data_IF_217156595569
#
_entry.id   IF_217156595569
#
_cell.length_a   1.000
_cell.length_b   1.000
_cell.length_c   1.000
_cell.angle_alpha   90.00
_cell.angle_beta   90.00
_cell.angle_gamma   90.00
#
_symmetry.space_group_name_H-M   'P 1'
#
loop_
_entity.id
_entity.type
_entity.pdbx_description
1 polymer ?
#
# COMPACT_ATOMS: atom_id res chain seq x y z
N UNK A 1 -24.85 -31.81 -0.69
CA UNK A 1 -24.81 -29.96 -0.49
C UNK A 1 -24.13 -29.89 -1.62
N UNK A 2 -24.57 -28.66 -2.08
CA UNK A 2 -23.51 -28.52 -3.29
C UNK A 2 -22.99 -27.05 -2.24
N UNK A 3 -21.72 -27.02 -2.43
CA UNK A 3 -20.87 -26.37 -1.83
C UNK A 3 -21.28 -25.31 -2.23
N UNK A 4 -21.95 -23.94 -1.40
CA UNK A 4 -21.89 -22.47 -1.77
C UNK A 4 -20.93 -21.91 -2.01
N UNK A 5 -19.35 -22.62 -1.70
CA UNK A 5 -18.14 -21.71 -2.26
C UNK A 5 -17.24 -22.91 -2.31
N UNK A 6 -17.49 -22.93 -3.83
CA UNK A 6 -16.32 -23.85 -4.49
C UNK A 6 -14.70 -22.83 -4.30
N UNK A 7 -14.55 -24.16 -3.40
CA UNK A 7 -12.66 -24.29 -2.92
C UNK A 7 -11.98 -24.79 -1.44
N UNK A 8 -13.19 -24.57 -0.75
CA UNK A 8 -12.99 -25.46 0.68
C UNK A 8 -12.72 -23.66 1.26
N UNK A 9 -11.70 -23.81 2.69
CA UNK A 9 -11.33 -23.35 3.35
C UNK A 9 -10.01 -22.42 3.26
N UNK A 10 -10.10 -21.56 2.72
CA UNK A 10 -8.48 -20.75 2.86
C UNK A 10 -7.85 -19.86 4.19
N UNK A 11 -6.53 -20.12 4.51
CA UNK A 11 -5.75 -19.65 4.91
C UNK A 11 -5.64 -18.23 4.33
N UNK A 12 -5.32 -17.21 5.51
CA UNK A 12 -5.24 -15.59 5.06
C UNK A 12 -3.93 -15.63 4.64
N UNK A 13 -3.85 -14.56 3.24
CA UNK A 13 -2.71 -14.54 2.89
C UNK A 13 -1.78 -13.29 3.73
N UNK A 14 -2.33 -12.69 3.82
CA UNK A 14 -2.10 -11.43 4.43
C UNK A 14 -2.76 -10.53 5.42
N UNK A 15 -2.24 -9.43 6.59
CA UNK A 15 -2.81 -9.08 7.32
C UNK A 15 -3.05 -7.73 7.07
N UNK A 16 -3.92 -7.42 6.90
CA UNK A 16 -4.34 -5.79 6.30
C UNK A 16 -4.76 -5.37 7.69
N UNK A 17 -3.76 -4.69 8.30
CA UNK A 17 -3.90 -3.84 9.71
C UNK A 17 -4.54 -2.70 9.18
N UNK A 18 -5.54 -2.18 9.83
CA UNK A 18 -6.81 -1.17 9.60
C UNK A 18 -7.42 -0.76 11.11
N UNK A 19 -7.62 0.90 11.11
CA UNK A 19 -8.38 1.21 12.27
C UNK A 19 -10.29 1.25 11.74
N UNK A 20 -10.82 1.28 13.10
CA UNK A 20 -12.01 0.99 13.02
C UNK A 20 -12.91 2.19 12.52
N UNK A 21 -12.63 3.51 12.45
CA UNK A 21 -12.67 4.46 12.09
C UNK A 21 -12.56 4.73 10.67
N UNK A 22 -12.02 4.12 9.92
CA UNK A 22 -11.61 4.21 8.68
C UNK A 22 -12.88 3.78 7.54
N UNK A 23 -13.16 4.60 6.50
CA UNK A 23 -14.28 4.52 5.99
C UNK A 23 -14.57 2.97 5.68
N UNK A 24 -15.42 2.43 4.92
CA UNK A 24 -15.41 0.75 4.27
C UNK A 24 -14.90 0.68 3.42
N UNK A 25 -15.51 1.69 2.27
CA UNK A 25 -14.92 1.66 0.88
C UNK A 25 -13.16 2.48 1.01
N UNK A 26 -12.61 2.91 1.64
CA UNK A 26 -11.24 3.59 1.87
C UNK A 26 -10.86 2.31 2.53
N UNK A 27 -11.37 1.67 3.16
CA UNK A 27 -10.52 0.09 3.33
C UNK A 27 -10.37 -0.99 2.18
N UNK A 28 -11.81 -0.78 1.98
CA UNK A 28 -11.84 -1.81 0.27
C UNK A 28 -11.17 -1.45 -0.52
N UNK A 29 -10.42 -0.26 -0.94
CA UNK A 29 -9.95 0.31 -1.42
C UNK A 29 -8.69 0.29 -1.29
N UNK A 30 -8.35 0.18 -0.29
CA UNK A 30 -6.80 -0.14 0.16
C UNK A 30 -6.44 -1.99 0.24
N UNK A 31 -7.56 -2.97 0.67
CA UNK A 31 -7.50 -4.33 -0.71
C UNK A 31 -7.51 -4.59 -1.23
N UNK A 32 -8.01 -3.46 -2.48
CA UNK A 32 -8.31 -3.60 -3.87
C UNK A 32 -7.00 -3.44 -4.71
N UNK A 33 -6.24 -2.30 -3.66
CA UNK A 33 -4.69 -1.71 -4.09
C UNK A 33 -3.95 -2.75 -3.52
N UNK A 34 -3.81 -3.48 -2.43
CA UNK A 34 -2.48 -3.82 -2.49
C UNK A 34 -2.63 -5.29 -3.06
N UNK A 35 -4.09 -5.98 -3.59
CA UNK A 35 -4.61 -7.33 -4.08
C UNK A 35 -3.88 -7.43 -6.06
N UNK A 36 -4.23 -5.73 -6.08
CA UNK A 36 -4.06 -5.33 -7.78
C UNK A 36 -2.81 -4.71 -8.08
N UNK A 37 -1.75 -4.89 -6.82
CA UNK A 37 -0.59 -3.61 -7.19
C UNK A 37 -1.29 -2.33 -8.05
N UNK A 38 -2.58 -1.37 -7.42
CA UNK A 38 -2.75 -0.23 -8.17
C UNK A 38 -3.32 0.46 -6.80
N UNK A 39 -2.61 1.88 -7.33
CA UNK A 39 -2.91 2.98 -6.33
C UNK A 39 -4.92 3.16 -5.94
N UNK A 40 -5.21 2.97 -6.76
CA UNK A 40 -6.91 3.07 -7.39
C UNK A 40 -7.31 2.05 -8.41
N UNK A 41 -7.60 1.16 -8.06
CA UNK A 41 -8.11 -0.33 -8.68
C UNK A 41 -9.88 0.09 -8.84
N UNK A 42 -10.11 0.05 -10.07
CA UNK A 42 -11.98 -0.92 -10.31
C UNK A 42 -11.87 -1.89 -10.23
N UNK A 43 -12.52 -2.74 -9.45
CA UNK A 43 -12.69 -4.31 -9.74
C UNK A 43 -12.64 -4.84 -11.04
N UNK A 44 -12.98 -4.00 -12.18
CA UNK A 44 -12.75 -4.97 -12.94
C UNK A 44 -11.67 -4.64 -13.94
N UNK A 45 -10.58 -4.18 -13.45
CA UNK A 45 -8.73 -4.12 -13.64
C UNK A 45 -8.31 -5.29 -12.79
N UNK A 46 -8.85 -5.96 -11.66
CA UNK A 46 -8.28 -7.16 -11.18
C UNK A 46 -8.44 -8.41 -12.11
N UNK A 47 -7.52 -9.48 -12.48
CA UNK A 47 -7.75 -11.01 -12.32
C UNK A 47 -8.10 -11.19 -11.36
N UNK A 48 -8.69 -12.81 -12.00
CA UNK A 48 -9.19 -13.56 -11.07
C UNK A 48 -8.32 -14.24 -9.85
N UNK A 49 -6.89 -14.37 -10.35
CA UNK A 49 -5.81 -14.34 -9.24
C UNK A 49 -5.54 -13.80 -8.37
N UNK A 50 -5.64 -12.12 -9.04
CA UNK A 50 -6.22 -10.82 -7.45
C UNK A 50 -7.24 -10.86 -6.91
N UNK A 51 -8.24 -11.29 -6.93
CA UNK A 51 -9.34 -11.30 -6.51
C UNK A 51 -9.63 -12.58 -5.54
N UNK A 52 -8.63 -13.72 -5.72
CA UNK A 52 -8.79 -14.72 -4.76
C UNK A 52 -7.48 -14.65 -3.44
N UNK A 53 -7.31 -13.38 -3.68
CA UNK A 53 -6.46 -13.30 -2.21
C UNK A 53 -6.94 -12.84 -1.35
N UNK A 54 -6.73 -13.78 0.12
CA UNK A 54 -7.25 -13.86 1.16
C UNK A 54 -6.83 -12.85 2.17
N UNK A 55 -7.47 -12.28 2.91
CA UNK A 55 -7.32 -10.99 4.25
C UNK A 55 -7.23 -11.81 5.24
N UNK A 56 -6.65 -11.84 6.63
CA UNK A 56 -7.11 -11.06 7.65
C UNK A 56 -7.26 -9.97 8.34
N UNK A 57 -8.27 -9.80 8.91
CA UNK A 57 -8.80 -8.22 9.43
C UNK A 57 -9.46 -9.05 10.66
N UNK A 58 -9.11 -7.45 11.34
CA UNK A 58 -9.69 -7.83 12.81
C UNK A 58 -11.18 -7.86 12.98
N UNK A 59 -11.55 -6.89 12.44
CA UNK A 59 -13.47 -7.11 12.00
C UNK A 59 -14.06 -8.07 11.97
N UNK A 60 -13.25 -9.02 11.00
CA UNK A 60 -13.72 -10.75 11.01
C UNK A 60 -13.34 -11.11 12.14
N UNK A 61 -11.80 -10.96 12.40
CA UNK A 61 -10.77 -12.19 13.03
C UNK A 61 -11.12 -11.89 14.33
N UNK A 62 -12.31 -11.11 14.77
CA UNK A 62 -12.52 -11.03 16.63
C UNK A 62 -14.09 -11.83 16.55
N UNK A 63 -14.13 -12.39 17.50
CA UNK A 63 -15.83 -12.44 18.61
C UNK A 63 -16.39 -11.20 19.28
N UNK A 64 -16.89 -10.36 18.60
CA UNK A 64 -16.82 -8.98 19.31
C UNK A 64 -17.86 -9.17 20.12
N UNK A 65 -18.51 -10.22 20.01
CA UNK A 65 -20.19 -10.27 21.33
C UNK A 65 -19.10 -10.71 22.32
N UNK A 66 -18.22 -11.42 22.71
CA UNK A 66 -17.69 -11.80 24.41
C UNK A 66 -16.21 -11.65 24.32
N UNK A 67 -15.68 -10.14 23.10
CA UNK A 67 -14.28 -9.59 23.58
C UNK A 67 -15.14 -8.06 23.69
N UNK A 68 -16.28 -7.51 22.77
CA UNK A 68 -15.80 -5.98 22.67
C UNK A 68 -17.32 -5.25 22.72
N UNK A 69 -18.45 -6.06 22.80
CA UNK A 69 -19.73 -5.60 22.54
C UNK A 69 -19.85 -5.16 23.71
N UNK A 70 -21.30 -4.41 23.92
CA UNK A 70 -21.47 -3.43 24.95
C UNK A 70 -20.90 -2.31 25.90
N UNK A 71 -19.86 -1.64 24.81
CA UNK A 71 -19.32 -0.50 24.65
C UNK A 71 -20.13 0.67 24.19
N UNK A 72 -19.70 2.07 24.27
CA UNK A 72 -20.78 3.40 23.59
C UNK A 72 -20.31 2.90 22.38
N UNK A 73 -19.46 2.49 21.55
CA UNK A 73 -18.87 2.41 20.26
C UNK A 73 -19.12 1.02 19.35
N UNK A 74 -19.55 0.42 20.55
CA UNK A 74 -20.63 -0.68 19.71
C UNK A 74 -21.62 -1.60 20.74
N UNK A 75 -22.40 -0.91 20.90
CA UNK A 75 -23.50 -0.84 21.71
C UNK A 75 -24.73 -2.19 21.55
N UNK A 76 -24.21 -2.60 22.84
CA UNK A 76 -25.20 -4.29 22.46
C UNK A 76 -25.54 -4.54 24.33
N UNK A 77 -26.70 -5.49 24.04
CA UNK A 77 -27.56 -5.79 25.72
C UNK A 77 -27.35 -7.39 25.87
N UNK A 78 -26.31 -7.99 24.82
CA UNK A 78 -26.68 -9.80 24.83
C UNK A 78 -25.79 -10.48 26.12
N UNK A 79 -25.91 -9.40 27.49
CA UNK A 79 -25.16 -10.14 28.51
C UNK A 79 -24.20 -11.13 27.95
N UNK A 80 -23.30 -11.10 27.37
CA UNK A 80 -22.12 -12.31 26.98
C UNK A 80 -21.05 -11.50 28.21
N UNK A 81 -20.73 -13.05 28.70
CA UNK A 81 -19.07 -12.74 29.61
C UNK A 81 -18.34 -12.34 28.59
N UNK A 82 -17.19 -11.32 29.03
CA UNK A 82 -16.24 -10.59 28.27
C UNK A 82 -14.81 -11.25 28.47
N UNK A 83 -14.09 -11.72 28.09
CA UNK A 83 -13.03 -12.27 27.62
C UNK A 83 -11.95 -11.42 27.63
N UNK A 84 -11.05 -11.16 28.62
CA UNK A 84 -10.34 -10.03 28.44
C UNK A 84 -9.16 -10.00 28.29
N UNK A 85 -7.68 -9.69 28.16
CA UNK A 85 -6.36 -9.32 28.01
C UNK A 85 -5.57 -10.57 29.19
N UNK A 86 -5.00 -11.46 28.88
CA UNK A 86 -4.04 -12.68 29.78
C UNK A 86 -5.52 -13.75 29.87
N UNK A 87 -6.82 -13.91 29.32
CA UNK A 87 -7.81 -14.91 29.64
C UNK A 87 -7.47 -15.92 28.47
N UNK A 88 -7.27 -16.91 28.45
CA UNK A 88 -7.59 -17.82 27.30
C UNK A 88 -8.30 -18.00 26.22
N UNK A 89 -9.52 -17.36 25.97
CA UNK A 89 -10.39 -16.96 25.58
C UNK A 89 -10.21 -15.66 24.84
N UNK A 90 -9.37 -14.90 25.25
CA UNK A 90 -9.25 -13.16 24.61
C UNK A 90 -8.66 -13.39 23.23
N UNK A 91 -9.01 -12.89 22.24
CA UNK A 91 -8.37 -13.09 20.86
C UNK A 91 -7.25 -11.78 20.60
N UNK A 92 -7.76 -10.72 21.37
CA UNK A 92 -6.98 -9.45 20.38
C UNK A 92 -5.29 -9.52 21.34
N UNK A 93 -4.69 -10.05 22.58
CA UNK A 93 -3.67 -10.09 23.13
C UNK A 93 -3.07 -11.38 22.30
N UNK A 94 -3.50 -12.41 21.49
CA UNK A 94 -2.88 -13.29 20.41
C UNK A 94 -2.80 -12.91 18.99
N UNK A 95 -2.55 -11.76 18.43
CA UNK A 95 -2.47 -10.86 17.15
C UNK A 95 -1.08 -11.67 17.04
N UNK A 96 0.00 -10.93 18.54
CA UNK A 96 1.11 -11.10 17.73
C UNK A 96 1.55 -12.76 17.36
N UNK A 97 0.93 -13.66 18.10
CA UNK A 97 1.03 -15.38 17.59
C UNK A 97 0.48 -15.12 15.88
N UNK A 98 -0.56 -15.20 15.84
CA UNK A 98 -1.55 -15.13 14.67
C UNK A 98 -0.62 -14.59 13.76
N UNK A 99 0.14 -13.67 13.91
CA UNK A 99 1.00 -12.82 12.97
C UNK A 99 2.18 -13.85 12.32
N UNK A 100 2.51 -13.96 13.39
CA UNK A 100 3.92 -15.65 12.96
C UNK A 100 3.12 -16.63 12.07
N UNK A 101 2.20 -16.85 11.34
CA UNK A 101 1.25 -17.56 10.57
C UNK A 101 1.35 -16.88 9.26
N UNK A 102 0.83 -15.82 9.16
CA UNK A 102 1.05 -14.91 7.86
C UNK A 102 2.16 -14.38 7.27
N UNK A 103 1.88 -14.83 5.89
CA UNK A 103 3.61 -14.32 5.49
C UNK A 103 3.43 -12.85 4.85
N UNK A 104 2.63 -12.09 4.57
CA UNK A 104 2.53 -10.66 4.33
C UNK A 104 1.38 -9.37 5.64
N UNK A 105 1.91 -8.64 5.27
CA UNK A 105 1.42 -7.90 6.35
C UNK A 105 1.21 -6.31 5.44
N UNK A 106 0.40 -5.64 5.70
CA UNK A 106 0.13 -4.57 5.18
C UNK A 106 -1.08 -3.47 5.63
N UNK A 107 -0.85 -2.31 5.84
CA UNK A 107 -1.66 -1.08 6.06
C UNK A 107 -2.78 -0.62 5.53
N UNK A 108 -3.89 -0.59 5.76
CA UNK A 108 -5.19 0.21 5.28
C UNK A 108 -5.05 1.93 5.71
N UNK A 109 -4.22 2.98 4.72
CA UNK A 109 -4.30 4.04 5.11
C UNK A 109 -5.47 4.82 4.35
N UNK A 110 -5.75 5.91 5.69
CA UNK A 110 -7.17 6.87 5.37
C UNK A 110 -6.40 8.34 4.80
N UNK A 111 -7.75 8.92 4.49
CA UNK A 111 -6.93 10.18 4.22
C UNK A 111 -6.39 11.01 5.15
N UNK A 112 -6.73 11.32 6.22
CA UNK A 112 -6.51 12.17 7.44
C UNK A 112 -5.33 11.58 8.38
N UNK A 113 -5.06 10.11 7.87
CA UNK A 113 -4.29 9.31 8.60
C UNK A 113 -4.13 9.32 10.16
N UNK A 114 -5.17 9.13 10.31
CA UNK A 114 -5.78 9.01 11.79
C UNK A 114 -5.08 7.23 12.25
N UNK A 115 -5.17 6.58 11.21
CA UNK A 115 -4.46 5.13 11.13
C UNK A 115 -2.96 5.56 11.84
N UNK A 116 -2.56 6.52 11.42
CA UNK A 116 -0.89 6.59 12.57
C UNK A 116 -0.79 7.19 13.64
N UNK A 117 -2.10 7.57 14.58
CA UNK A 117 -2.46 7.46 15.49
C UNK A 117 -3.03 6.75 16.25
N UNK A 118 -2.95 5.20 15.61
CA UNK A 118 -3.57 4.25 16.35
C UNK A 118 -2.86 3.19 17.03
N UNK A 119 -2.24 2.74 18.10
CA UNK A 119 -1.29 2.46 18.97
C UNK A 119 -1.61 0.78 17.90
N UNK A 120 -2.58 0.10 18.04
CA UNK A 120 -2.66 -1.34 17.47
C UNK A 120 -1.98 -1.32 16.20
N UNK A 121 -1.97 -0.37 15.12
CA UNK A 121 -1.67 -0.35 13.70
C UNK A 121 -0.10 -0.24 14.21
N UNK A 122 0.37 0.69 15.14
CA UNK A 122 1.68 0.60 15.41
C UNK A 122 2.31 -0.33 15.89
N UNK A 123 1.17 -0.95 16.26
CA UNK A 123 2.09 -2.58 17.10
C UNK A 123 2.19 -3.48 15.72
N UNK A 124 0.89 -3.71 15.29
CA UNK A 124 1.28 -4.43 13.87
C UNK A 124 2.27 -4.51 13.16
N UNK A 125 2.72 -2.87 12.49
CA UNK A 125 3.53 -2.38 12.34
C UNK A 125 4.82 -2.75 12.50
N UNK A 126 5.39 -2.65 13.73
CA UNK A 126 6.37 -2.97 14.41
C UNK A 126 6.76 -4.38 14.63
N UNK A 127 5.43 -5.25 15.04
CA UNK A 127 5.50 -6.77 14.90
C UNK A 127 5.80 -7.52 13.38
N UNK A 128 4.89 -6.92 12.42
CA UNK A 128 5.32 -7.36 11.07
C UNK A 128 7.05 -7.20 10.41
N UNK A 129 7.79 -5.58 11.18
CA UNK A 129 8.81 -5.32 10.58
C UNK A 129 9.94 -6.82 11.55
N UNK A 130 9.96 -6.59 12.55
CA UNK A 130 10.56 -7.60 13.87
C UNK A 130 10.38 -8.99 13.13
N UNK A 131 9.47 -9.47 12.53
CA UNK A 131 9.27 -10.85 12.24
C UNK A 131 10.38 -10.93 10.88
N UNK A 132 10.58 -9.71 9.74
CA UNK A 132 11.32 -9.65 8.47
C UNK A 132 10.32 -9.53 7.27
N UNK A 133 8.86 -9.37 7.85
CA UNK A 133 8.03 -8.67 6.69
C UNK A 133 8.20 -7.72 6.06
N UNK A 134 7.70 -6.83 4.92
CA UNK A 134 7.53 -5.90 4.30
C UNK A 134 6.22 -5.59 5.16
N UNK A 135 5.98 -4.70 5.03
CA UNK A 135 4.52 -3.93 4.99
C UNK A 135 4.22 -3.17 4.21
N UNK A 136 3.51 -3.28 3.01
CA UNK A 136 2.93 -2.86 2.57
C UNK A 136 1.88 -1.54 2.56
N UNK A 137 1.91 -0.51 2.17
CA UNK A 137 0.53 0.70 2.68
C UNK A 137 0.21 0.91 1.66
N UNK A 138 -1.15 0.88 1.83
CA UNK A 138 -2.08 0.92 0.91
C UNK A 138 -3.72 1.82 0.61
N UNK A 139 -3.71 2.50 0.22
CA UNK A 139 -4.82 3.56 0.24
C UNK A 139 -4.48 5.14 -0.23
N UNK A 140 -5.19 6.07 0.57
CA UNK A 140 -4.78 7.37 -0.12
C UNK A 140 -4.32 8.33 0.98
N UNK A 141 -2.98 9.05 0.61
CA UNK A 141 -2.44 9.79 1.71
C UNK A 141 -2.42 10.70 0.79
N UNK A 142 -3.12 11.73 1.90
CA UNK A 142 -3.58 13.17 1.42
C UNK A 142 -1.43 13.73 1.15
N UNK A 143 -1.75 14.30 0.49
CA UNK A 143 -0.28 15.63 -0.64
C UNK A 143 0.43 16.23 0.63
N UNK A 144 -0.69 16.69 1.54
CA UNK A 144 -0.24 17.50 2.48
C UNK A 144 0.48 16.84 3.96
N UNK A 145 0.36 15.08 3.75
CA UNK A 145 0.96 14.82 4.74
C UNK A 145 1.91 15.22 5.49
N UNK A 146 2.47 15.23 6.91
CA UNK A 146 3.90 15.51 7.19
C UNK A 146 4.22 14.45 8.12
N UNK A 147 4.88 13.48 8.24
CA UNK A 147 5.55 12.55 9.02
C UNK A 147 6.26 13.41 10.26
N UNK A 148 6.73 14.37 10.37
CA UNK A 148 7.01 15.20 11.16
C UNK A 148 5.68 15.67 11.93
N UNK A 149 4.21 15.62 11.75
CA UNK A 149 3.18 15.80 12.76
C UNK A 149 2.97 14.52 13.53
N UNK A 150 3.56 13.10 12.74
CA UNK A 150 3.52 11.69 13.99
C UNK A 150 3.94 12.16 15.21
N UNK A 151 2.91 11.96 16.00
CA UNK A 151 3.49 12.08 17.93
C UNK A 151 3.75 10.84 18.02
N UNK A 152 4.84 10.51 18.89
CA UNK A 152 5.42 9.52 19.35
C UNK A 152 4.28 8.35 19.72
N UNK A 153 4.80 7.60 19.60
CA UNK A 153 3.94 6.43 20.53
C UNK A 153 3.13 6.04 21.37
N UNK A 154 3.99 7.12 22.15
CA UNK A 154 3.21 7.21 23.72
C UNK A 154 1.81 8.07 23.95
N UNK A 155 1.66 8.71 22.49
CA UNK A 155 0.60 9.94 22.01
C UNK A 155 -1.03 9.34 21.48
N UNK A 156 -0.33 7.63 20.88
CA UNK A 156 -0.88 7.22 20.07
C UNK A 156 -2.45 6.46 20.88
N UNK A 157 -3.14 6.61 20.35
CA UNK A 157 -4.87 5.98 20.90
C UNK A 157 -5.28 4.44 20.84
N UNK A 158 -5.68 4.29 21.68
CA UNK A 158 -6.62 2.85 21.87
C UNK A 158 -7.73 3.15 21.93
N UNK A 159 -8.65 2.53 22.29
CA UNK A 159 -10.00 2.70 21.97
C UNK A 159 -10.39 2.33 23.18
N UNK A 160 -9.32 1.46 23.85
CA UNK A 160 -9.74 0.99 25.59
C UNK A 160 -8.57 1.13 26.10
N UNK A 161 -8.76 1.81 27.56
CA UNK A 161 -7.69 2.19 27.88
C UNK A 161 -6.74 1.22 28.28
N UNK A 162 -6.96 0.00 28.72
CA UNK A 162 -6.06 -1.23 29.12
C UNK A 162 -5.69 -1.69 28.15
N UNK A 163 -5.61 -1.76 26.47
CA UNK A 163 -5.16 -1.89 25.57
C UNK A 163 -3.86 -0.75 25.57
N UNK A 164 -3.97 -0.23 25.82
CA UNK A 164 -3.71 1.37 25.65
C UNK A 164 -1.88 0.98 26.69
N UNK A 165 -2.31 0.81 27.89
CA UNK A 165 -1.25 0.24 29.31
C UNK A 165 -0.87 -0.85 28.58
N UNK A 166 -0.84 -1.85 28.31
CA UNK A 166 -0.50 -3.19 27.75
C UNK A 166 0.65 -2.89 26.73
N UNK A 167 0.04 -2.29 25.49
CA UNK A 167 0.43 -2.23 24.74
C UNK A 167 1.91 -1.56 24.49
N UNK A 168 1.94 -0.02 24.87
CA UNK A 168 2.71 0.84 25.63
C UNK A 168 3.80 0.03 26.84
N UNK A 169 3.34 -0.92 27.77
CA UNK A 169 4.25 -1.28 28.74
C UNK A 169 5.37 -2.55 27.62
N UNK A 170 4.93 -3.52 26.70
CA UNK A 170 5.26 -4.03 26.30
C UNK A 170 5.98 -3.60 25.06
N UNK A 171 6.21 -2.08 24.42
CA UNK A 171 6.55 -1.56 23.41
C UNK A 171 8.14 -0.84 24.54
N UNK A 172 7.73 -0.36 25.78
CA UNK A 172 9.10 0.20 27.11
C UNK A 172 9.75 -1.32 27.01
N UNK A 173 9.05 -2.67 27.50
CA UNK A 173 9.97 -3.32 27.93
C UNK A 173 10.61 -4.09 26.95
N UNK A 174 10.09 -4.04 25.46
CA UNK A 174 10.67 -4.76 24.21
C UNK A 174 12.00 -4.10 23.90
N UNK A 175 12.03 -2.68 23.34
CA UNK A 175 12.93 -1.91 22.43
C UNK A 175 12.67 -0.42 23.06
N UNK A 176 12.08 0.20 24.03
CA UNK A 176 11.82 1.31 24.23
C UNK A 176 11.16 2.12 23.22
N UNK A 177 10.53 3.30 23.67
CA UNK A 177 9.84 4.22 22.85
C UNK A 177 10.72 5.17 21.86
N UNK A 178 11.79 5.40 21.77
CA UNK A 178 12.53 6.40 21.06
C UNK A 178 13.18 5.34 19.97
N UNK A 179 13.44 3.79 20.33
CA UNK A 179 13.39 3.10 19.10
C UNK A 179 12.71 2.51 18.40
N UNK A 180 11.17 2.01 19.56
CA UNK A 180 10.09 2.01 18.42
C UNK A 180 9.74 3.51 17.54
N UNK A 181 9.90 4.57 17.82
CA UNK A 181 9.63 5.50 16.79
C UNK A 181 10.77 5.56 15.81
N UNK A 182 11.96 5.34 15.72
CA UNK A 182 12.65 5.55 14.97
C UNK A 182 11.88 4.15 13.63
N UNK A 183 11.81 3.12 14.51
CA UNK A 183 11.77 2.26 13.27
C UNK A 183 10.41 2.48 12.43
N UNK A 184 9.52 2.75 12.87
CA UNK A 184 8.52 3.31 12.10
C UNK A 184 8.76 4.71 11.47
N UNK A 185 9.13 5.76 11.99
CA UNK A 185 8.80 7.05 11.26
C UNK A 185 9.79 6.52 10.00
N UNK A 186 11.02 5.91 10.11
CA UNK A 186 11.86 5.57 8.72
C UNK A 186 10.86 4.49 7.96
N UNK A 187 9.63 3.94 8.18
CA UNK A 187 9.38 3.16 7.10
C UNK A 187 8.04 4.43 6.68
N UNK A 188 7.34 4.81 7.77
CA UNK A 188 6.17 5.97 7.15
C UNK A 188 7.03 6.98 6.34
N UNK A 189 8.01 7.49 6.40
CA UNK A 189 8.43 8.42 5.68
C UNK A 189 8.96 7.66 4.41
N UNK A 190 9.33 6.67 4.09
CA UNK A 190 9.82 6.05 2.49
C UNK A 190 8.72 5.75 2.08
N UNK A 191 7.41 5.60 2.87
CA UNK A 191 6.22 4.83 2.02
C UNK A 191 5.72 6.23 1.64
N UNK A 192 5.25 7.49 2.44
CA UNK A 192 4.86 8.78 2.18
C UNK A 192 5.88 9.04 0.94
N UNK A 193 6.84 9.21 0.58
CA UNK A 193 7.57 9.64 -0.22
C UNK A 193 6.95 9.03 -1.45
N UNK A 194 6.89 7.37 -1.50
CA UNK A 194 6.50 6.69 -2.48
C UNK A 194 5.02 7.00 -3.32
N UNK A 195 3.92 7.24 -2.01
CA UNK A 195 2.80 7.84 -2.90
C UNK A 195 2.88 9.32 -3.49
N UNK A 196 3.62 10.12 -2.69
CA UNK A 196 3.86 11.59 -3.03
C UNK A 196 4.54 12.06 -4.29
N UNK A 197 5.45 10.83 -4.91
CA UNK A 197 6.13 10.51 -6.44
C UNK A 197 4.52 10.07 -7.01
N UNK A 198 4.24 9.00 -7.12
CA UNK A 198 3.21 7.94 -7.55
C UNK A 198 1.91 9.34 -7.56
N UNK A 199 1.40 9.97 -6.87
CA UNK A 199 0.65 11.06 -6.69
C UNK A 199 0.95 12.57 -8.02
N UNK A 200 1.79 12.93 -7.48
CA UNK A 200 2.87 14.30 -8.79
C UNK A 200 2.63 13.52 -10.16
N UNK A 201 3.51 12.21 -10.19
CA UNK A 201 3.39 11.74 -11.47
C UNK A 201 2.14 11.66 -12.06
N UNK A 202 1.06 10.76 -11.48
CA UNK A 202 -0.57 10.72 -11.83
C UNK A 202 -1.25 11.77 -12.21
N UNK A 203 -0.82 12.70 -11.75
CA UNK A 203 -1.91 14.44 -11.49
C UNK A 203 -0.85 14.93 -12.20
N UNK A 204 0.42 14.63 -13.15
CA UNK A 204 0.85 15.04 -13.66
C UNK A 204 1.60 16.87 -13.43
N UNK A 205 2.07 16.84 -12.26
CA UNK A 205 2.59 17.72 -11.78
C UNK A 205 4.17 17.53 -12.27
N UNK A 206 4.82 18.44 -12.79
CA UNK A 206 6.50 18.21 -13.21
C UNK A 206 7.19 19.13 -11.83
N UNK A 207 6.46 20.10 -11.27
CA UNK A 207 7.19 20.76 -10.51
C UNK A 207 7.27 20.28 -8.97
N UNK A 208 6.19 19.62 -8.70
CA UNK A 208 6.15 18.78 -7.40
C UNK A 208 7.01 16.93 -8.15
N UNK A 209 7.55 16.78 -9.20
CA UNK A 209 8.29 15.47 -9.01
C UNK A 209 9.69 16.08 -9.21
N UNK A 210 10.00 17.43 -9.73
CA UNK A 210 11.21 18.15 -9.45
C UNK A 210 11.70 18.21 -7.85
N UNK A 211 10.15 18.86 -7.32
CA UNK A 211 10.71 19.19 -5.73
C UNK A 211 10.95 17.90 -4.52
N UNK A 212 10.84 16.88 -5.53
CA UNK A 212 10.53 15.61 -4.75
C UNK A 212 12.29 14.63 -4.47
N UNK A 213 12.61 15.03 -6.69
CA UNK A 213 14.13 14.84 -6.50
C UNK A 213 14.97 15.36 -6.24
N UNK A 214 14.42 16.85 -5.98
CA UNK A 214 15.81 17.40 -5.55
C UNK A 214 16.29 17.40 -3.82
N UNK A 215 14.90 16.98 -3.15
CA UNK A 215 15.18 16.82 -1.78
C UNK A 215 16.56 15.81 -1.26
N UNK A 216 17.42 16.14 -0.67
CA UNK A 216 18.81 15.49 -0.62
C UNK A 216 18.30 14.48 0.26
N UNK A 217 17.72 13.25 0.04
CA UNK A 217 16.97 12.43 0.92
C UNK A 217 17.44 10.89 0.06
N UNK A 218 17.56 10.19 0.89
CA UNK A 218 17.97 8.64 0.66
C UNK A 218 16.43 8.37 0.18
N UNK A 219 15.91 8.73 0.71
CA UNK A 219 14.04 8.15 0.94
C UNK A 219 13.42 8.18 -0.42
N UNK A 220 13.76 9.59 -1.20
CA UNK A 220 13.11 10.00 -2.36
C UNK A 220 13.93 10.26 -3.70
N UNK A 221 14.05 9.11 -4.43
CA UNK A 221 14.74 8.38 -5.45
C UNK A 221 13.63 8.12 -6.58
N UNK A 222 14.37 8.63 -7.68
CA UNK A 222 13.34 8.00 -9.28
C UNK A 222 13.39 6.37 -9.58
N UNK A 223 14.41 5.77 -8.79
CA UNK A 223 13.72 4.26 -8.75
C UNK A 223 12.51 3.58 -7.37
N UNK A 224 12.29 4.88 -6.89
CA UNK A 224 11.30 4.13 -6.13
C UNK A 224 9.94 3.22 -6.29
N UNK A 225 9.56 2.06 -5.88
CA UNK A 225 8.88 0.94 -5.92
C UNK A 225 7.53 1.33 -5.45
N UNK A 226 6.24 2.19 -5.57
CA UNK A 226 5.37 2.00 -5.09
C UNK A 226 4.68 0.79 -5.72
N UNK A 227 3.94 -0.01 -5.20
CA UNK A 227 2.40 -0.65 -5.25
C UNK A 227 2.89 -1.70 -6.31
N UNK A 228 2.90 -3.37 -5.82
CA UNK A 228 3.63 -4.09 -6.89
C UNK A 228 4.59 -3.65 -7.97
N UNK A 229 5.22 -3.19 -6.84
CA UNK A 229 6.76 -3.22 -7.40
C UNK A 229 7.10 -2.05 -8.61
N UNK A 230 5.81 -1.18 -8.85
CA UNK A 230 6.29 -0.61 -9.85
C UNK A 230 7.16 0.94 -9.48
N UNK A 231 7.70 1.41 -10.69
CA UNK A 231 8.61 2.76 -10.22
C UNK A 231 7.55 4.10 -10.75
N UNK A 232 8.14 5.16 -10.83
CA UNK A 232 7.92 5.97 -11.09
C UNK A 232 7.55 6.24 -12.82
N UNK A 233 7.87 5.72 -13.47
CA UNK A 233 8.12 5.56 -14.85
C UNK A 233 6.89 4.78 -15.42
N UNK A 234 6.33 4.12 -14.82
CA UNK A 234 5.39 3.37 -14.91
C UNK A 234 4.27 3.95 -15.08
N UNK A 235 3.70 5.13 -13.78
CA UNK A 235 2.69 5.62 -13.52
C UNK A 235 2.47 7.20 -14.98
N UNK A 236 4.06 7.15 -15.18
CA UNK A 236 3.73 8.20 -16.77
C UNK A 236 3.09 7.74 -18.06
N UNK A 237 3.00 6.50 -18.46
CA UNK A 237 1.31 5.74 -18.60
C UNK A 237 0.23 5.80 -18.66
N UNK A 238 -0.23 6.32 -16.95
CA UNK A 238 -1.58 5.65 -16.49
C UNK A 238 -1.89 6.91 -17.03
N UNK A 239 -3.31 6.77 -17.64
CA UNK A 239 -4.37 7.87 -17.75
C UNK A 239 -5.09 7.96 -16.80
N UNK A 240 -5.43 9.36 -15.98
CA UNK A 240 -6.28 10.05 -15.51
C UNK A 240 -7.76 10.75 -15.98
N UNK A 241 -8.64 10.16 -15.64
CA UNK A 241 -10.03 10.47 -16.33
C UNK A 241 -10.02 12.19 -16.23
N UNK A 242 -9.37 13.01 -15.61
CA UNK A 242 -9.44 14.38 -15.36
C UNK A 242 -8.87 15.49 -15.93
N UNK A 243 -8.46 15.60 -17.11
CA UNK A 243 -7.51 16.97 -17.33
C UNK A 243 -7.86 17.22 -19.05
N UNK A 244 -7.42 18.31 -19.04
CA UNK A 244 -7.87 18.84 -20.62
C UNK A 244 -6.81 18.89 -21.03
N UNK A 245 -6.34 18.09 -22.67
CA UNK A 245 -6.09 17.59 -23.22
C UNK A 245 -4.76 18.66 -23.78
N UNK A 246 -4.70 20.10 -23.81
CA UNK A 246 -3.45 20.40 -24.02
C UNK A 246 -2.17 21.04 -23.04
N UNK A 247 -2.88 20.64 -21.93
CA UNK A 247 -1.43 20.77 -20.65
C UNK A 247 -1.20 19.31 -20.29
N UNK A 248 -2.12 18.37 -20.62
CA UNK A 248 -1.27 17.12 -20.23
C UNK A 248 -0.12 16.63 -21.61
N UNK A 249 -0.29 17.61 -22.77
CA UNK A 249 0.74 16.97 -24.35
C UNK A 249 2.24 17.11 -23.54
N UNK A 250 1.64 18.24 -22.61
CA UNK A 250 3.50 18.93 -22.35
C UNK A 250 3.78 18.16 -20.76
N UNK A 251 2.74 18.44 -19.90
CA UNK A 251 3.74 17.75 -19.05
C UNK A 251 4.33 16.21 -18.74
N UNK A 252 3.58 15.63 -18.99
CA UNK A 252 4.01 13.98 -19.62
C UNK A 252 5.43 13.93 -19.58
N UNK A 253 6.13 14.24 -21.37
CA UNK A 253 7.26 14.40 -21.79
C UNK A 253 7.88 15.43 -20.39
N UNK A 254 7.64 15.60 -19.81
CA UNK A 254 8.26 16.96 -18.92
C UNK A 254 9.03 16.07 -17.64
N UNK A 255 7.67 15.07 -17.04
CA UNK A 255 8.22 14.51 -16.37
C UNK A 255 8.78 13.28 -16.37
N UNK A 256 8.08 12.90 -17.42
CA UNK A 256 9.47 11.64 -18.31
C UNK A 256 11.07 11.73 -18.16
N UNK A 257 11.33 12.92 -18.68
CA UNK A 257 12.66 13.33 -19.08
C UNK A 257 12.92 13.79 -17.25
N UNK A 258 11.92 14.33 -16.63
CA UNK A 258 12.67 14.77 -15.39
C UNK A 258 13.52 13.23 -14.46
N UNK A 259 12.51 12.59 -14.50
CA UNK A 259 12.74 11.04 -14.14
C UNK A 259 13.84 10.12 -14.27
N UNK A 260 14.20 10.20 -15.86
CA UNK A 260 15.73 9.97 -16.32
C UNK A 260 16.65 10.84 -16.37
N UNK A 261 16.66 11.83 -15.81
CA UNK A 261 17.51 12.68 -15.49
C UNK A 261 17.95 12.86 -14.54
N UNK A 262 17.06 11.98 -13.32
CA UNK A 262 17.63 11.62 -11.91
C UNK A 262 18.04 10.15 -12.14
N UNK A 263 17.94 9.76 -13.11
CA UNK A 263 18.96 8.27 -13.29
C UNK A 263 17.42 7.10 -12.74
N UNK A 264 16.48 7.43 -13.35
CA UNK A 264 15.34 6.09 -13.14
C UNK A 264 15.49 5.08 -13.99
N UNK A 265 15.71 4.18 -13.90
CA UNK A 265 15.98 2.41 -14.66
C UNK A 265 14.51 2.46 -15.57
N UNK A 266 15.08 2.56 -16.99
CA UNK A 266 13.61 2.18 -18.12
C UNK A 266 13.60 0.90 -17.82
N UNK A 267 14.33 0.07 -17.77
CA UNK A 267 13.86 -1.43 -17.47
C UNK A 267 13.73 -2.11 -16.68
N UNK A 268 13.00 -1.40 -15.39
CA UNK A 268 12.77 -1.59 -13.92
C UNK A 268 11.27 -2.29 -14.39
N UNK A 269 11.41 -4.20 -13.85
CA UNK A 269 10.10 -4.55 -14.02
C UNK A 269 9.24 -4.15 -12.59
N UNK A 270 7.89 -4.22 -12.86
CA UNK A 270 6.86 -4.53 -11.82
C UNK A 270 6.65 -5.91 -11.39
N UNK A 271 5.84 -5.90 -10.70
CA UNK A 271 5.64 -7.33 -10.12
C UNK A 271 5.01 -8.45 -10.86
N UNK A 272 4.83 -7.85 -12.21
CA UNK A 272 4.25 -8.43 -13.59
C UNK A 272 5.70 -9.01 -14.63
N UNK A 273 6.51 -8.60 -14.14
CA UNK A 273 7.63 -8.51 -15.20
C UNK A 273 7.25 -7.05 -16.26
N UNK A 274 6.82 -6.39 -16.02
CA UNK A 274 6.25 -5.54 -17.38
C UNK A 274 7.39 -4.09 -16.54
N UNK A 275 7.87 -3.74 -18.03
CA UNK A 275 8.69 -2.41 -17.85
C UNK A 275 7.45 -1.61 -18.02
N UNK A 276 8.47 0.33 -18.02
CA UNK A 276 7.27 1.09 -18.08
C UNK A 276 7.62 0.98 -19.76
N UNK A 277 7.77 0.89 -20.36
CA UNK A 277 7.52 0.30 -22.41
C UNK A 277 6.23 -0.42 -22.12
N UNK A 278 6.15 -1.52 -21.76
CA UNK A 278 5.15 -2.40 -21.66
C UNK A 278 3.80 -1.31 -21.04
N UNK A 279 3.62 -0.59 -20.19
CA UNK A 279 2.66 0.26 -20.04
C UNK A 279 2.53 1.41 -21.40
N UNK A 280 3.67 1.57 -21.82
CA UNK A 280 3.56 3.38 -23.12
C UNK A 280 2.76 2.40 -23.73
N UNK A 281 3.15 1.09 -24.32
CA UNK A 281 2.66 0.94 -25.55
C UNK A 281 1.04 0.24 -25.93
N UNK A 282 0.44 0.06 -24.63
CA UNK A 282 -1.17 -0.29 -24.43
C UNK A 282 -2.37 0.69 -24.90
N UNK A 283 -1.33 1.89 -25.40
CA UNK A 283 -2.43 3.39 -25.58
C UNK A 283 -1.76 4.16 -26.87
N UNK A 284 -2.77 4.25 -27.50
CA UNK A 284 -2.78 4.62 -28.51
C UNK A 284 -2.04 6.53 -29.06
N UNK A 285 -1.43 6.70 -29.31
CA UNK A 285 -0.45 8.05 -29.11
C UNK A 285 0.80 8.35 -28.56
N UNK A 286 1.17 7.17 -28.07
CA UNK A 286 2.34 7.34 -26.73
C UNK A 286 3.87 7.61 -27.63
N UNK A 287 3.48 7.22 -28.90
CA UNK A 287 5.32 6.93 -30.00
C UNK A 287 6.36 7.66 -29.36
N UNK A 288 5.79 9.34 -28.65
CA UNK A 288 6.75 10.10 -28.59
C UNK A 288 7.74 9.62 -27.04
N UNK A 289 6.96 9.26 -26.59
CA UNK A 289 6.93 8.53 -25.10
C UNK A 289 8.08 7.24 -24.95
N UNK A 290 7.37 6.33 -25.89
CA UNK A 290 8.08 5.17 -26.09
C UNK A 290 9.49 5.61 -26.66
N UNK A 291 9.53 6.28 -28.21
CA UNK A 291 10.92 6.74 -28.45
C UNK A 291 11.75 7.33 -27.42
N UNK A 292 11.55 8.63 -26.03
CA UNK A 292 12.40 8.96 -25.26
C UNK A 292 12.62 7.44 -24.72
N UNK A 293 11.78 6.93 -23.98
CA UNK A 293 12.46 5.48 -23.04
C UNK A 293 13.32 4.50 -23.84
N UNK A 294 13.16 4.59 -25.40
CA UNK A 294 14.70 3.85 -26.11
C UNK A 294 15.49 4.31 -26.13
N UNK A 295 15.32 5.53 -26.46
CA UNK A 295 16.56 6.59 -26.31
C UNK A 295 17.33 6.41 -24.89
N UNK A 296 16.48 6.23 -24.12
CA UNK A 296 17.57 6.16 -22.50
C UNK A 296 17.52 4.43 -22.32
N UNK A 297 17.56 3.89 -23.29
CA UNK A 297 17.82 2.69 -23.78
C UNK A 297 17.20 1.68 -22.65
N UNK A 298 15.92 1.74 -22.93
CA UNK A 298 14.81 0.62 -22.45
C UNK A 298 14.69 -0.62 -23.55
N UNK A 299 14.57 -1.85 -22.85
CA UNK A 299 14.71 -2.71 -23.51
C UNK A 299 13.08 -3.60 -23.94
N UNK A 300 13.53 -3.52 -25.29
CA UNK A 300 11.91 -3.92 -26.11
C UNK A 300 11.82 -4.84 -25.98
N UNK A 301 12.85 -6.18 -25.87
CA UNK A 301 12.53 -7.43 -25.69
C UNK A 301 12.08 -8.04 -24.85
N UNK A 302 12.41 -6.99 -23.25
CA UNK A 302 11.79 -7.72 -22.24
C UNK A 302 10.70 -8.63 -21.99
N UNK A 303 10.26 -9.18 -21.34
CA UNK A 303 8.73 -10.37 -21.38
C UNK A 303 8.20 -10.13 -20.16
N UNK A 304 7.56 -9.86 -20.36
CA UNK A 304 6.19 -9.85 -18.67
C UNK A 304 6.35 -11.54 -18.45
N UNK A 305 6.59 -11.56 -17.21
CA UNK A 305 6.24 -12.83 -16.47
C UNK A 305 4.58 -13.11 -15.96
N UNK A 306 3.91 -12.10 -15.80
CA UNK A 306 2.73 -12.87 -15.27
C UNK A 306 1.65 -11.63 -15.90
N UNK A 307 0.17 -11.57 -15.81
CA UNK A 307 -0.67 -11.01 -16.02
C UNK A 307 -0.94 -11.10 -17.68
N UNK A 308 -1.80 -10.04 -17.96
CA UNK A 308 -1.89 -10.04 -19.91
C UNK A 308 -1.12 -10.43 -20.86
N UNK A 309 -0.66 -9.53 -20.07
CA UNK A 309 1.01 -9.19 -21.17
C UNK A 309 1.75 -10.57 -21.27
N UNK A 310 1.58 -11.50 -20.11
CA UNK A 310 2.94 -12.33 -20.28
C UNK A 310 2.98 -13.01 -21.66
N UNK A 311 4.29 -13.14 -21.46
CA UNK A 311 5.14 -13.83 -22.58
C UNK A 311 5.47 -12.98 -23.68
N UNK A 312 4.80 -11.84 -23.83
CA UNK A 312 4.55 -10.33 -24.40
C UNK A 312 5.89 -9.35 -24.14
N UNK A 313 6.44 -8.71 -24.81
CA UNK A 313 7.33 -7.94 -25.47
C UNK A 313 6.96 -6.75 -26.22
N UNK A 314 7.54 -4.97 -25.57
CA UNK A 314 7.39 -3.89 -26.08
C UNK A 314 7.32 -4.24 -27.70
N UNK A 315 8.28 -4.38 -27.99
CA UNK A 315 8.44 -4.89 -29.73
C UNK A 315 7.08 -5.60 -30.22
N UNK A 316 6.41 -6.45 -29.87
CA UNK A 316 6.14 -7.46 -29.99
C UNK A 316 4.43 -6.49 -30.00
N UNK A 317 4.11 -5.24 -28.93
CA UNK A 317 2.81 -5.02 -28.71
C UNK A 317 3.00 -3.64 -29.94
N UNK A 318 4.16 -3.08 -29.76
CA UNK A 318 4.32 -2.00 -31.02
C UNK A 318 3.97 -2.11 -33.06
N UNK A 319 4.32 -3.57 -32.71
CA UNK A 319 3.80 -4.77 -34.31
C UNK A 319 2.86 -4.61 -34.34
N UNK A 320 1.78 -4.66 -33.08
CA UNK A 320 0.24 -5.59 -33.42
C UNK A 320 -0.62 -4.42 -33.40
N UNK A 321 -0.22 -2.84 -33.73
CA UNK A 321 -1.26 -1.69 -34.06
C UNK A 321 -1.06 -1.16 -35.22
#
# INVERSE_FOLDING_TARGET
MVDLFEGGPKEPSCLMSHWWGNSFMSLVEAILAHASGQVLPSERMCTPEQLDKTYWLCIFGVNQHVSICGADANPCDCGAEKFLNDHPLCEMDKFGLMMQRIPEHAVAVDDRLATFSRLWVLKELHTALSLGLDSEFCGRVASDFSVASLQGVRFARASREEDRVMILGEIEASIGYEAFDCSILDKVQRERAKFAMADAVMRRRPEAVQALLSEDSSLCNAQLRCFSSKGPLHFVAEQTRSATESEDAANRPAILELLLQAHADPNLPDAFGRTALHAICQWSGSAALARRLVNARADVTAKASAGPLKGKSPAELLLAE
#
